data_IF_221845702584
#
_entry.id   IF_221845702584
#
_cell.length_a   1.000
_cell.length_b   1.000
_cell.length_c   1.000
_cell.angle_alpha   90.00
_cell.angle_beta   90.00
_cell.angle_gamma   90.00
#
_symmetry.space_group_name_H-M   'P 1'
#
loop_
_entity.id
_entity.type
_entity.pdbx_description
1 polymer ?
#
# COMPACT_ATOMS: atom_id res chain seq x y z
N UNK A 1 54.46 -3.03 33.25
CA UNK A 1 54.29 -2.06 33.23
C UNK A 1 53.28 -0.69 33.14
N UNK A 2 52.76 -0.44 34.03
CA UNK A 2 51.62 0.74 33.90
C UNK A 2 50.71 1.09 32.62
N UNK A 3 49.54 0.28 33.13
CA UNK A 3 48.11 1.09 33.64
C UNK A 3 47.87 2.64 33.10
N UNK A 4 47.01 2.41 32.67
CA UNK A 4 46.21 3.73 32.58
C UNK A 4 44.83 3.68 32.55
N UNK A 5 43.64 4.14 33.63
CA UNK A 5 42.36 3.68 33.47
C UNK A 5 41.61 5.14 33.36
N UNK A 6 40.58 5.52 32.87
CA UNK A 6 40.04 6.73 33.26
C UNK A 6 38.47 6.64 32.76
N UNK A 7 37.68 6.03 33.76
CA UNK A 7 36.34 6.48 33.92
C UNK A 7 36.25 8.29 33.71
N UNK A 8 34.79 8.29 32.81
CA UNK A 8 34.10 9.58 33.34
C UNK A 8 33.18 9.44 33.24
N UNK A 9 32.16 9.46 34.49
CA UNK A 9 31.18 9.30 34.68
C UNK A 9 30.53 10.77 34.36
N UNK A 10 28.92 10.48 33.23
CA UNK A 10 28.34 11.45 32.77
C UNK A 10 27.05 11.29 33.30
N UNK A 11 26.65 12.59 34.64
CA UNK A 11 25.49 13.01 34.88
C UNK A 11 24.48 12.77 34.50
N UNK A 12 23.26 12.32 35.63
CA UNK A 12 21.79 12.07 35.30
C UNK A 12 21.38 13.58 35.33
N UNK A 13 20.60 13.77 34.32
CA UNK A 13 19.33 14.74 34.52
C UNK A 13 17.90 14.28 34.35
N UNK A 14 17.66 14.14 35.73
CA UNK A 14 15.80 14.12 35.86
C UNK A 14 15.15 15.44 35.53
N UNK A 15 14.53 15.94 34.67
CA UNK A 15 13.58 16.50 34.27
C UNK A 15 12.35 16.24 34.53
N UNK A 16 11.69 16.38 35.70
CA UNK A 16 10.64 16.81 35.71
C UNK A 16 9.82 18.20 35.58
N UNK A 17 8.98 17.86 34.23
CA UNK A 17 8.03 18.98 33.85
C UNK A 17 6.51 18.45 33.92
N UNK A 18 5.93 19.58 34.69
CA UNK A 18 5.15 19.33 35.46
C UNK A 18 3.73 19.53 34.43
N UNK A 19 2.84 18.91 34.84
CA UNK A 19 1.28 18.21 34.68
C UNK A 19 0.78 20.23 33.88
N UNK A 20 0.41 20.52 33.20
CA UNK A 20 -0.63 22.04 32.64
C UNK A 20 -2.00 21.32 32.22
N UNK A 21 -2.91 20.53 33.19
CA UNK A 21 -3.75 20.64 32.87
C UNK A 21 -4.86 22.34 31.99
N UNK A 22 -4.70 22.28 30.72
CA UNK A 22 -5.81 23.19 30.34
C UNK A 22 -6.80 22.52 29.34
N UNK A 23 -7.89 22.88 30.00
CA UNK A 23 -9.01 23.79 29.86
C UNK A 23 -9.92 23.31 28.67
N UNK A 24 -11.62 23.08 29.52
CA UNK A 24 -12.11 22.85 28.56
C UNK A 24 -13.40 24.23 27.73
N UNK A 25 -13.17 23.33 26.35
CA UNK A 25 -14.29 24.10 25.90
C UNK A 25 -14.89 23.49 25.14
N UNK A 26 -16.11 23.03 25.62
CA UNK A 26 -17.16 22.79 24.34
C UNK A 26 -17.38 23.41 23.49
N UNK A 27 -17.47 22.85 22.30
CA UNK A 27 -18.15 23.46 21.28
C UNK A 27 -19.56 24.04 21.44
N UNK A 28 -20.53 24.77 20.99
CA UNK A 28 -22.02 24.78 20.78
C UNK A 28 -22.73 23.58 20.31
N UNK A 29 -24.16 23.56 20.58
CA UNK A 29 -24.83 22.56 20.09
C UNK A 29 -25.45 23.33 18.49
N UNK A 30 -25.28 22.60 17.45
CA UNK A 30 -25.66 23.29 16.33
C UNK A 30 -27.34 22.71 16.34
N UNK A 31 -27.90 23.28 15.87
CA UNK A 31 -29.22 23.41 16.23
C UNK A 31 -29.98 22.73 14.88
N UNK A 32 -30.42 21.55 14.44
CA UNK A 32 -30.72 21.12 13.44
C UNK A 32 -32.10 21.70 13.40
N UNK A 33 -32.03 22.91 12.02
CA UNK A 33 -32.78 22.72 11.36
C UNK A 33 -33.55 22.43 10.29
N UNK A 34 -34.72 21.84 11.07
CA UNK A 34 -35.52 21.15 10.02
C UNK A 34 -35.49 21.03 8.55
N UNK A 35 -35.22 20.43 7.54
CA UNK A 35 -35.38 21.01 6.39
C UNK A 35 -36.97 20.68 6.03
N UNK A 36 -37.62 21.15 5.63
CA UNK A 36 -38.78 21.23 4.98
C UNK A 36 -38.67 20.36 3.71
N UNK A 37 -39.37 19.17 3.56
CA UNK A 37 -39.52 18.00 2.37
C UNK A 37 -40.62 18.48 1.30
N UNK A 38 -40.30 19.39 0.79
CA UNK A 38 -41.31 19.75 -0.66
C UNK A 38 -41.18 18.88 -1.67
N UNK A 39 -42.22 18.33 -1.44
CA UNK A 39 -42.32 17.01 -2.35
C UNK A 39 -42.86 17.85 -3.67
N UNK A 40 -41.89 16.74 -4.48
CA UNK A 40 -41.69 17.01 -6.06
C UNK A 40 -42.84 16.13 -7.09
N UNK A 41 -43.87 16.55 -7.77
CA UNK A 41 -44.46 15.63 -8.36
C UNK A 41 -43.67 14.97 -9.18
N UNK A 42 -43.92 13.43 -9.07
CA UNK A 42 -43.82 12.24 -10.07
C UNK A 42 -43.84 12.66 -11.65
N UNK A 43 -42.76 12.58 -12.36
CA UNK A 43 -43.09 12.43 -13.93
C UNK A 43 -43.78 10.96 -13.87
N UNK A 44 -44.48 11.23 -14.95
CA UNK A 44 -44.66 9.84 -15.67
C UNK A 44 -43.98 8.77 -16.14
N UNK A 45 -43.84 7.41 -15.92
CA UNK A 45 -42.31 6.77 -16.63
C UNK A 45 -42.62 6.41 -18.30
N UNK A 46 -41.43 6.82 -18.93
CA UNK A 46 -41.72 6.63 -20.22
C UNK A 46 -42.11 5.07 -20.98
N UNK A 47 -42.51 5.03 -21.98
CA UNK A 47 -43.43 3.92 -23.08
C UNK A 47 -42.25 2.63 -22.37
N UNK A 48 -42.64 1.21 -22.35
CA UNK A 48 -41.17 0.25 -22.26
C UNK A 48 -41.34 -0.71 -23.97
N UNK A 49 -41.14 0.19 -24.56
CA UNK A 49 -40.82 -0.36 -26.22
C UNK A 49 -40.19 0.30 -27.02
N UNK A 50 -38.42 0.05 -26.66
CA UNK A 50 -37.13 0.02 -27.40
C UNK A 50 -35.86 -0.02 -26.70
N UNK A 51 -35.83 -1.12 -25.66
CA UNK A 51 -34.54 -1.66 -25.63
C UNK A 51 -33.84 -2.24 -26.17
N UNK A 52 -33.20 -1.98 -27.45
CA UNK A 52 -31.95 -2.35 -28.47
C UNK A 52 -31.55 -3.31 -27.72
N UNK A 53 -31.43 -4.43 -27.90
CA UNK A 53 -30.90 -6.02 -28.28
C UNK A 53 -29.49 -5.65 -28.07
N UNK A 54 -29.14 -5.31 -26.97
CA UNK A 54 -27.23 -4.67 -26.98
C UNK A 54 -26.65 -6.52 -26.94
N UNK A 55 -26.33 -6.83 -27.89
CA UNK A 55 -25.04 -7.97 -28.19
C UNK A 55 -24.54 -7.95 -26.72
N UNK A 56 -24.88 -9.11 -25.87
CA UNK A 56 -23.83 -8.62 -24.10
C UNK A 56 -22.66 -9.58 -25.12
N UNK A 57 -21.70 -8.39 -25.52
CA UNK A 57 -20.66 -8.97 -25.78
C UNK A 57 -20.10 -9.84 -24.24
N UNK A 58 -19.56 -10.83 -24.13
CA UNK A 58 -19.47 -11.91 -23.05
C UNK A 58 -18.10 -11.76 -23.15
N UNK A 59 -17.59 -10.74 -22.61
CA UNK A 59 -16.36 -10.29 -21.71
C UNK A 59 -15.73 -11.30 -21.16
N UNK A 60 -14.92 -12.62 -21.25
CA UNK A 60 -14.41 -13.37 -20.52
C UNK A 60 -14.26 -13.29 -19.35
N UNK A 61 -14.97 -13.44 -18.30
CA UNK A 61 -14.32 -13.04 -16.87
C UNK A 61 -13.08 -13.01 -16.02
N UNK A 62 -12.22 -12.27 -16.21
CA UNK A 62 -10.89 -11.95 -15.72
C UNK A 62 -10.80 -12.73 -15.01
N UNK A 63 -9.66 -13.68 -14.86
CA UNK A 63 -9.14 -14.75 -14.16
C UNK A 63 -8.45 -14.26 -12.75
N UNK A 64 -8.61 -13.98 -11.37
CA UNK A 64 -8.55 -13.50 -10.65
C UNK A 64 -7.40 -14.52 -9.96
N UNK A 65 -5.74 -13.72 -9.49
CA UNK A 65 -4.49 -14.35 -9.30
C UNK A 65 -4.99 -15.86 -8.05
N UNK A 66 -4.63 -16.72 -7.47
CA UNK A 66 -4.25 -17.35 -6.40
C UNK A 66 -3.03 -16.48 -5.69
N UNK A 67 -3.83 -16.46 -4.13
CA UNK A 67 -3.13 -15.45 -3.29
C UNK A 67 -1.83 -16.76 -2.51
N UNK A 68 -0.52 -16.86 -2.33
CA UNK A 68 0.29 -17.53 -1.70
C UNK A 68 0.40 -16.49 -0.22
N UNK A 69 0.15 -17.12 0.73
CA UNK A 69 -0.14 -16.21 1.90
C UNK A 69 1.30 -16.68 2.84
N UNK A 70 2.18 -16.02 3.29
CA UNK A 70 2.98 -15.79 3.88
C UNK A 70 3.73 -14.90 5.21
N UNK A 71 2.98 -15.42 6.40
CA UNK A 71 3.48 -14.68 7.39
C UNK A 71 4.58 -15.04 7.91
N UNK A 72 5.01 -13.69 8.42
CA UNK A 72 6.37 -13.39 9.10
C UNK A 72 6.02 -13.02 10.67
N UNK A 73 6.76 -13.26 11.69
CA UNK A 73 6.64 -12.40 13.09
C UNK A 73 5.19 -12.20 13.99
N UNK A 74 4.36 -12.80 13.26
CA UNK A 74 2.84 -12.82 13.28
C UNK A 74 2.64 -14.23 14.60
N UNK A 75 2.13 -14.10 15.47
CA UNK A 75 1.54 -14.74 16.50
C UNK A 75 0.24 -15.42 15.83
N UNK A 76 0.07 -17.28 16.41
CA UNK A 76 -0.87 -17.89 15.61
C UNK A 76 -2.09 -17.16 15.37
N UNK A 77 -2.85 -16.39 16.44
CA UNK A 77 -4.25 -15.91 16.19
C UNK A 77 -3.86 -14.70 15.10
N UNK A 78 -3.38 -13.64 14.73
CA UNK A 78 -3.03 -12.72 13.99
C UNK A 78 -2.76 -13.40 12.58
N UNK A 79 -2.29 -14.87 12.74
CA UNK A 79 -2.00 -15.53 11.27
C UNK A 79 -3.15 -15.84 10.77
N UNK A 80 -4.41 -16.35 11.77
CA UNK A 80 -5.64 -16.69 11.13
C UNK A 80 -6.64 -15.51 10.40
N UNK A 81 -6.18 -14.21 11.43
CA UNK A 81 -6.96 -12.59 11.01
C UNK A 81 -6.63 -12.34 9.44
N UNK A 82 -4.83 -13.04 9.15
CA UNK A 82 -4.64 -11.97 8.01
C UNK A 82 -4.85 -13.41 6.82
N UNK A 83 -4.76 -14.52 6.73
CA UNK A 83 -5.55 -15.71 6.33
C UNK A 83 -6.98 -15.53 5.78
N UNK A 84 -7.76 -14.92 6.82
CA UNK A 84 -9.05 -14.74 6.41
C UNK A 84 -9.59 -15.20 4.84
N UNK A 85 -10.73 -16.29 4.58
CA UNK A 85 -10.73 -16.46 3.31
C UNK A 85 -11.62 -15.72 2.48
N UNK A 86 -12.61 -14.61 3.47
CA UNK A 86 -13.28 -13.42 2.96
C UNK A 86 -12.61 -12.50 2.15
N UNK A 87 -11.72 -12.13 3.24
CA UNK A 87 -10.67 -11.00 2.89
C UNK A 87 -9.68 -11.55 1.68
N UNK A 88 -9.33 -12.57 1.86
CA UNK A 88 -8.57 -12.85 0.62
C UNK A 88 -9.22 -13.25 -0.88
N UNK A 89 -10.41 -13.74 -0.55
CA UNK A 89 -11.32 -13.67 -1.76
C UNK A 89 -11.48 -12.36 -2.13
N UNK A 90 -11.71 -11.44 -1.55
CA UNK A 90 -11.46 -9.77 -2.05
C UNK A 90 -10.59 -8.84 -2.62
N UNK A 91 -9.56 -9.63 -1.86
CA UNK A 91 -8.00 -9.28 -2.59
C UNK A 91 -8.19 -9.46 -4.04
N UNK A 92 -8.01 -11.01 -3.83
CA UNK A 92 -8.13 -12.16 -4.99
C UNK A 92 -9.14 -11.03 -6.54
N UNK A 93 -10.84 -10.98 -6.12
CA UNK A 93 -11.37 -10.24 -7.01
C UNK A 93 -11.00 -8.67 -7.42
N UNK A 94 -10.07 -7.85 -6.43
CA UNK A 94 -9.17 -6.62 -6.16
C UNK A 94 -8.02 -6.70 -7.43
N UNK A 95 -7.92 -8.01 -7.56
CA UNK A 95 -6.45 -7.86 -8.57
C UNK A 95 -6.55 -8.56 -9.93
N UNK A 96 -8.04 -8.77 -10.25
CA UNK A 96 -8.44 -9.82 -11.27
C UNK A 96 -8.08 -8.77 -12.21
N UNK A 97 -7.59 -9.89 -13.91
CA UNK A 97 -7.18 -9.08 -14.36
C UNK A 97 -6.44 -7.54 -14.41
N UNK A 98 -5.48 -7.56 -13.55
CA UNK A 98 -3.94 -7.14 -12.95
C UNK A 98 -2.85 -7.76 -13.48
N UNK A 99 -2.61 -8.69 -13.24
CA UNK A 99 -1.57 -9.63 -13.18
C UNK A 99 -1.87 -11.15 -14.63
N UNK A 100 -1.37 -10.99 -15.07
CA UNK A 100 -0.51 -12.47 -16.02
C UNK A 100 -0.59 -13.28 -15.69
N UNK A 101 0.23 -12.89 -14.43
CA UNK A 101 0.11 -14.42 -13.74
C UNK A 101 -0.82 -14.94 -12.53
N UNK A 102 -0.83 -16.63 -12.54
CA UNK A 102 -2.38 -17.13 -11.88
C UNK A 102 -1.96 -17.36 -10.76
N UNK A 103 -0.83 -16.80 -10.04
CA UNK A 103 -0.64 -16.70 -8.62
C UNK A 103 0.14 -15.70 -8.03
N UNK A 104 -0.10 -14.81 -6.95
CA UNK A 104 0.40 -13.68 -6.35
C UNK A 104 0.95 -13.81 -4.64
N UNK A 105 1.72 -13.19 -4.18
CA UNK A 105 2.58 -13.91 -3.33
C UNK A 105 2.13 -12.70 -2.36
N UNK A 106 1.21 -12.53 -1.10
CA UNK A 106 0.86 -11.95 -0.50
C UNK A 106 1.95 -12.01 1.18
N UNK A 107 2.74 -11.42 1.61
CA UNK A 107 3.79 -11.48 2.71
C UNK A 107 3.52 -10.38 3.15
N UNK A 108 3.05 -10.75 4.96
CA UNK A 108 2.68 -10.16 5.62
C UNK A 108 3.76 -10.49 7.04
N UNK A 109 4.31 -9.28 7.44
CA UNK A 109 5.38 -9.21 8.26
C UNK A 109 4.80 -8.28 9.50
N UNK A 110 5.35 -9.01 11.20
CA UNK A 110 5.63 -8.08 12.11
C UNK A 110 6.96 -7.88 12.87
N UNK A 111 7.13 -6.50 12.83
CA UNK A 111 8.57 -6.33 13.37
C UNK A 111 8.55 -5.78 15.00
N UNK A 112 8.89 -7.03 16.18
CA UNK A 112 8.71 -6.39 17.59
C UNK A 112 9.10 -5.26 17.66
N UNK A 113 10.30 -5.19 17.20
CA UNK A 113 11.38 -4.11 17.64
C UNK A 113 10.90 -2.77 17.50
N UNK A 114 10.45 -2.61 15.98
CA UNK A 114 9.47 -1.26 15.71
C UNK A 114 8.29 -0.84 16.16
N UNK A 115 7.47 -2.35 16.58
CA UNK A 115 5.83 -2.73 16.82
C UNK A 115 5.10 -1.95 15.60
N UNK A 116 5.64 -2.66 14.36
CA UNK A 116 5.16 -2.03 13.14
C UNK A 116 5.10 -3.22 11.90
N UNK A 117 4.00 -3.55 11.61
CA UNK A 117 3.89 -4.64 10.12
C UNK A 117 3.52 -3.75 8.61
N UNK A 118 3.92 -4.94 8.05
CA UNK A 118 3.71 -4.55 7.14
C UNK A 118 2.65 -5.79 6.12
N UNK A 119 2.12 -5.33 5.20
CA UNK A 119 1.43 -6.24 4.49
C UNK A 119 1.76 -5.99 2.59
N UNK A 120 2.62 -7.04 2.42
CA UNK A 120 3.14 -6.49 0.68
C UNK A 120 2.74 -7.74 0.09
N UNK A 121 2.39 -7.16 -1.26
CA UNK A 121 2.14 -7.80 -2.11
C UNK A 121 3.50 -7.62 -3.47
N UNK A 122 3.73 -9.52 -3.67
CA UNK A 122 4.76 -9.43 -4.05
C UNK A 122 4.96 -9.47 -5.66
N UNK A 123 4.57 -8.44 -6.47
CA UNK A 123 4.53 -8.61 -8.47
C UNK A 123 5.75 -10.22 -8.30
N UNK A 124 5.00 -11.03 -8.99
CA UNK A 124 5.41 -12.41 -9.48
C UNK A 124 6.43 -11.63 -10.76
N UNK A 125 7.90 -12.32 -10.60
CA UNK A 125 8.98 -12.05 -11.37
C UNK A 125 8.68 -12.50 -12.96
N UNK A 126 7.76 -12.97 -13.06
CA UNK A 126 6.95 -13.21 -14.55
C UNK A 126 6.25 -11.72 -15.11
N UNK A 127 5.42 -11.26 -14.34
CA UNK A 127 4.97 -9.95 -14.22
C UNK A 127 5.17 -9.24 -15.33
N UNK A 128 4.39 -8.86 -16.88
CA UNK A 128 4.85 -7.42 -17.36
C UNK A 128 3.43 -6.52 -17.43
N UNK A 129 3.73 -5.38 -18.07
CA UNK A 129 2.47 -4.23 -17.84
C UNK A 129 3.36 -3.33 -17.23
N UNK A 130 4.72 -3.42 -16.58
CA UNK A 130 4.88 -2.05 -15.77
C UNK A 130 6.46 -1.21 -17.15
N UNK A 131 6.52 -1.70 -18.32
CA UNK A 131 7.91 -1.35 -19.40
C UNK A 131 7.28 -0.03 -19.50
N UNK A 132 6.37 0.92 -19.68
CA UNK A 132 5.40 2.20 -19.36
C UNK A 132 6.41 2.61 -18.47
N UNK A 133 6.02 2.21 -17.29
CA UNK A 133 6.49 2.69 -16.36
C UNK A 133 8.24 3.01 -15.59
N UNK A 134 8.93 1.51 -16.50
CA UNK A 134 10.30 1.55 -16.55
C UNK A 134 10.73 2.79 -17.30
N UNK A 135 10.49 2.77 -18.68
CA UNK A 135 10.88 3.88 -19.49
C UNK A 135 10.74 4.80 -18.79
N UNK A 136 9.21 5.64 -18.18
CA UNK A 136 9.44 6.68 -17.63
C UNK A 136 10.47 6.95 -16.70
N UNK A 137 11.07 5.79 -15.60
CA UNK A 137 11.96 5.88 -14.68
C UNK A 137 12.80 6.16 -15.36
N UNK A 138 13.81 5.30 -16.51
CA UNK A 138 15.08 5.29 -17.21
C UNK A 138 14.97 6.80 -17.42
N UNK A 139 14.03 7.56 -17.99
CA UNK A 139 13.87 9.13 -19.01
C UNK A 139 13.50 9.84 -17.57
N UNK A 140 13.66 9.77 -16.37
CA UNK A 140 13.09 10.95 -15.30
C UNK A 140 12.08 11.36 -15.88
N UNK A 141 10.90 11.02 -16.71
CA UNK A 141 9.69 11.71 -16.92
C UNK A 141 8.81 11.47 -16.04
N UNK A 142 7.67 11.45 -15.70
CA UNK A 142 6.95 11.89 -14.88
C UNK A 142 5.90 10.57 -14.80
N UNK A 143 5.87 10.03 -13.79
CA UNK A 143 5.79 8.16 -13.49
C UNK A 143 4.23 8.15 -13.64
N UNK A 144 4.07 7.28 -14.59
CA UNK A 144 2.25 6.70 -14.90
C UNK A 144 1.65 5.56 -14.14
N UNK A 145 1.47 6.38 -12.92
CA UNK A 145 0.79 5.17 -12.00
C UNK A 145 -0.65 4.16 -11.71
N UNK A 146 -1.17 5.01 -13.27
CA UNK A 146 -2.72 4.17 -14.05
C UNK A 146 -2.27 2.94 -13.78
N UNK A 147 -1.23 2.11 -13.81
CA UNK A 147 -1.34 0.71 -13.84
C UNK A 147 -1.14 0.21 -12.19
N UNK A 148 -0.08 0.88 -11.57
CA UNK A 148 0.25 0.62 -9.87
C UNK A 148 -1.33 0.71 -8.86
N UNK A 149 -1.90 1.93 -9.53
CA UNK A 149 -2.90 2.34 -8.32
C UNK A 149 -3.74 0.89 -8.39
N UNK A 150 -4.28 0.39 -8.85
CA UNK A 150 -5.41 -0.41 -8.76
C UNK A 150 -4.69 -1.61 -7.59
N UNK A 151 -3.50 -2.23 -7.87
CA UNK A 151 -2.87 -3.23 -7.37
C UNK A 151 -2.76 -2.26 -5.92
N UNK A 152 -2.71 -1.32 -6.00
CA UNK A 152 -2.45 -0.89 -4.28
C UNK A 152 -3.31 -0.78 -3.89
N UNK A 153 -4.66 -0.29 -4.29
CA UNK A 153 -6.15 0.22 -3.84
C UNK A 153 -6.51 -1.38 -3.59
N UNK A 154 -6.37 -2.41 -4.58
CA UNK A 154 -6.65 -3.75 -3.67
C UNK A 154 -5.59 -4.46 -2.36
N UNK A 155 -4.60 -4.30 -1.76
CA UNK A 155 -4.26 -4.51 -0.94
C UNK A 155 -4.53 -3.21 0.04
N UNK A 156 -4.88 -1.84 0.04
CA UNK A 156 -5.65 -1.21 0.66
C UNK A 156 -6.85 -1.35 0.94
N UNK A 157 -7.74 -2.42 0.64
CA UNK A 157 -9.29 -2.74 0.52
C UNK A 157 -9.38 -3.79 1.24
N UNK A 158 -8.23 -4.89 1.10
CA UNK A 158 -8.07 -6.11 1.89
C UNK A 158 -6.96 -5.66 3.59
N UNK A 159 -6.70 -4.49 3.54
CA UNK A 159 -6.27 -4.27 5.14
C UNK A 159 -7.33 -3.41 5.83
N UNK A 160 -7.79 -2.29 4.77
CA UNK A 160 -9.55 -2.06 5.22
C UNK A 160 -10.62 -3.09 5.91
N UNK A 161 -10.42 -3.85 5.15
CA UNK A 161 -11.89 -5.40 4.93
C UNK A 161 -11.22 -6.13 6.65
N UNK A 162 -9.80 -6.34 6.80
CA UNK A 162 -9.25 -7.05 7.81
C UNK A 162 -9.76 -6.16 9.15
N UNK A 163 -9.78 -4.90 8.83
CA UNK A 163 -9.81 -3.88 10.40
C UNK A 163 -11.26 -3.65 10.64
N UNK A 164 -12.13 -3.62 9.91
CA UNK A 164 -13.12 -3.76 10.01
C UNK A 164 -13.92 -5.01 10.53
N UNK A 165 -13.60 -6.25 10.44
CA UNK A 165 -13.97 -7.40 10.29
C UNK A 165 -12.86 -7.79 12.56
N UNK A 166 -11.88 -7.57 12.75
CA UNK A 166 -11.43 -7.95 13.32
C UNK A 166 -10.82 -6.98 14.62
N UNK A 167 -11.13 -5.24 14.32
CA UNK A 167 -11.05 -4.42 14.86
C UNK A 167 -9.36 -4.29 15.74
N UNK A 168 -8.50 -4.47 14.34
CA UNK A 168 -6.82 -4.75 14.37
C UNK A 168 -6.72 -3.03 14.35
N UNK A 169 -5.12 -2.95 15.03
CA UNK A 169 -4.93 -1.98 14.80
C UNK A 169 -3.77 -1.72 13.19
N UNK A 170 -4.58 -1.98 12.58
CA UNK A 170 -3.95 -2.33 11.00
C UNK A 170 -3.30 -0.61 10.81
N UNK A 171 -3.65 0.56 11.48
CA UNK A 171 -2.41 1.50 11.41
C UNK A 171 -1.34 1.67 11.51
N UNK A 172 -0.85 0.43 12.22
CA UNK A 172 0.68 0.03 12.29
C UNK A 172 1.08 -0.97 11.58
N UNK A 173 0.07 -1.38 10.32
CA UNK A 173 0.37 -1.99 9.35
C UNK A 173 0.06 -1.25 7.77
N UNK A 174 1.80 -0.58 7.53
CA UNK A 174 2.19 -0.42 5.83
C UNK A 174 1.59 -1.37 5.26
N UNK A 175 1.29 -0.85 4.05
CA UNK A 175 0.90 -1.45 2.56
C UNK A 175 2.35 -1.14 1.97
N UNK A 176 2.72 -2.18 0.84
CA UNK A 176 3.74 -2.06 0.09
C UNK A 176 3.35 -3.20 -1.25
N UNK A 177 3.88 -2.78 -2.42
CA UNK A 177 3.85 -3.65 -3.38
C UNK A 177 5.37 -3.21 -3.62
N UNK A 178 5.81 -4.76 -4.60
CA UNK A 178 7.13 -5.24 -4.28
C UNK A 178 7.71 -6.10 -5.62
N UNK A 179 8.73 -5.50 -6.71
CA UNK A 179 9.35 -6.40 -7.81
C UNK A 179 10.56 -6.40 -7.41
N UNK A 180 10.76 -7.82 -8.27
CA UNK A 180 12.59 -8.10 -7.92
C UNK A 180 13.18 -7.94 -8.90
N UNK A 181 14.11 -7.10 -8.27
CA UNK A 181 15.24 -7.35 -9.08
C UNK A 181 16.18 -8.19 -9.10
N UNK A 182 16.66 -8.83 -10.43
CA UNK A 182 17.14 -10.39 -10.72
C UNK A 182 18.73 -9.82 -10.29
N UNK A 183 19.01 -8.90 -10.56
CA UNK A 183 20.53 -8.80 -10.86
C UNK A 183 20.84 -8.23 -8.96
N UNK A 184 20.07 -7.49 -8.48
CA UNK A 184 20.45 -7.25 -6.82
C UNK A 184 20.18 -8.39 -6.48
N UNK A 185 20.09 -9.16 -6.20
CA UNK A 185 18.83 -10.26 -5.68
C UNK A 185 17.55 -9.78 -4.50
N UNK A 186 17.36 -8.45 -4.79
CA UNK A 186 16.45 -7.54 -3.79
C UNK A 186 15.12 -7.25 -4.30
N UNK A 187 14.50 -6.89 -3.50
CA UNK A 187 13.37 -6.40 -3.88
C UNK A 187 12.99 -4.53 -3.73
N UNK A 188 12.97 -4.17 -5.18
CA UNK A 188 12.33 -2.62 -4.80
C UNK A 188 10.96 -2.68 -4.81
N UNK A 189 10.41 -1.85 -3.75
CA UNK A 189 9.30 -1.23 -2.96
C UNK A 189 8.53 0.24 -3.24
N UNK A 190 7.42 -0.30 -3.48
CA UNK A 190 6.24 1.27 -3.77
C UNK A 190 5.56 0.88 -2.38
N UNK A 191 5.92 1.64 -1.19
CA UNK A 191 4.84 1.75 0.10
C UNK A 191 4.05 2.50 0.16
N UNK A 192 2.95 2.61 0.79
CA UNK A 192 1.63 3.34 1.52
C UNK A 192 2.53 4.88 2.17
N UNK A 193 1.40 5.64 2.50
CA UNK A 193 1.83 6.69 3.65
C UNK A 193 0.90 6.24 4.77
N UNK A 194 1.80 5.92 5.95
CA UNK A 194 1.86 5.69 7.39
C UNK A 194 0.14 6.25 7.78
N UNK A 195 -0.58 5.24 8.46
CA UNK A 195 -1.96 6.20 9.57
C UNK A 195 -2.73 6.55 7.80
N UNK A 196 -2.33 6.31 6.40
CA UNK A 196 -3.51 6.06 6.17
C UNK A 196 -4.69 4.97 6.01
N UNK A 197 -5.78 5.29 6.23
CA UNK A 197 -6.95 4.25 6.91
C UNK A 197 -6.90 3.48 6.07
N UNK A 198 -7.50 3.85 4.64
CA UNK A 198 -7.86 3.69 3.34
C UNK A 198 -6.29 2.77 2.68
N UNK A 199 -5.59 3.30 2.89
CA UNK A 199 -4.11 2.04 2.10
C UNK A 199 -4.53 2.71 0.54
N UNK A 200 -5.01 3.94 0.38
CA UNK A 200 -5.17 4.03 -1.07
C UNK A 200 -3.76 4.83 -1.57
N UNK A 201 -3.33 6.20 -0.47
CA UNK A 201 -2.14 6.79 -0.68
C UNK A 201 -0.74 6.10 -1.05
N UNK A 202 -0.38 6.05 -2.15
CA UNK A 202 1.41 5.79 -2.73
C UNK A 202 2.07 6.94 -2.00
N UNK A 203 3.69 6.35 -1.04
CA UNK A 203 4.22 7.00 -1.01
C UNK A 203 5.29 8.06 -2.33
N UNK A 204 5.33 8.92 -1.98
CA UNK A 204 6.31 9.57 -3.18
C UNK A 204 7.32 8.64 -4.28
N UNK A 205 8.24 8.16 -3.29
CA UNK A 205 9.05 7.23 -3.54
C UNK A 205 9.22 5.99 -4.22
N UNK A 206 10.15 5.07 -4.56
CA UNK A 206 10.45 4.00 -4.83
C UNK A 206 11.22 3.65 -4.20
N UNK A 207 11.74 2.67 -3.19
CA UNK A 207 12.77 2.25 -2.65
C UNK A 207 13.46 0.67 -2.96
N UNK A 208 15.04 0.62 -3.39
CA UNK A 208 15.70 -0.28 -3.91
C UNK A 208 16.69 -0.54 -2.81
N UNK A 209 16.36 -1.51 -1.99
CA UNK A 209 17.88 -2.12 -0.81
C UNK A 209 18.83 -2.15 -1.72
N UNK A 210 20.26 -1.82 -0.56
CA UNK A 210 21.44 -1.68 -1.32
C UNK A 210 22.18 -2.63 -0.14
N UNK A 211 22.68 -3.59 -0.77
CA UNK A 211 24.03 -4.90 0.19
C UNK A 211 24.04 -4.12 1.11
N UNK A 212 24.86 -2.13 0.64
CA UNK A 212 25.20 -1.91 2.09
C UNK A 212 25.25 -0.52 1.69
N UNK A 213 24.57 0.20 2.89
CA UNK A 213 24.54 1.58 2.65
C UNK A 213 22.59 2.20 2.43
N UNK A 214 22.57 3.23 2.54
CA UNK A 214 21.16 4.08 2.47
C UNK A 214 20.50 2.98 0.79
N UNK A 215 19.19 3.07 1.07
CA UNK A 215 18.36 2.16 0.05
C UNK A 215 19.04 3.55 -1.12
N UNK A 216 18.23 3.04 -2.54
CA UNK A 216 18.19 4.00 -4.00
C UNK A 216 16.85 4.18 -3.82
N UNK A 217 16.28 5.46 -3.89
CA UNK A 217 15.14 5.85 -3.93
C UNK A 217 15.16 6.58 -5.32
N UNK A 218 13.97 6.47 -5.74
CA UNK A 218 13.34 7.51 -6.96
C UNK A 218 11.70 8.05 -6.95
N UNK A 219 12.16 9.14 -6.38
CA UNK A 219 10.81 10.04 -6.34
C UNK A 219 10.07 10.41 -7.30
N UNK A 220 8.71 10.22 -7.42
CA UNK A 220 8.21 11.22 -7.98
C UNK A 220 8.02 13.09 -7.86
N UNK A 221 8.08 14.07 -8.13
CA UNK A 221 8.22 14.82 -8.55
C UNK A 221 7.16 15.85 -9.44
N UNK A 222 6.53 17.18 -9.28
CA UNK A 222 5.74 17.73 -10.06
C UNK A 222 6.30 17.41 -11.56
N UNK A 223 7.39 17.45 -11.96
CA UNK A 223 7.73 17.47 -13.73
C UNK A 223 8.58 16.25 -13.88
N UNK A 224 8.48 15.37 -12.87
CA UNK A 224 9.04 13.93 -13.47
C UNK A 224 9.20 13.35 -12.03
N UNK A 225 10.52 12.69 -12.56
CA UNK A 225 11.19 11.84 -11.46
C UNK A 225 12.63 11.96 -11.01
N UNK A 226 12.84 12.33 -9.58
CA UNK A 226 14.13 12.17 -9.32
C UNK A 226 14.76 11.04 -8.79
N UNK A 227 16.13 11.31 -8.80
CA UNK A 227 16.81 9.68 -8.24
C UNK A 227 18.11 9.98 -9.22
N UNK A 228 19.43 9.08 -8.31
CA UNK A 228 20.48 8.89 -9.22
C UNK A 228 20.37 7.74 -10.61
N UNK A 229 20.88 8.17 -11.38
CA UNK A 229 21.22 7.35 -12.22
C UNK A 229 20.96 5.76 -12.00
N UNK A 230 22.13 5.25 -10.72
CA UNK A 230 21.52 3.86 -10.15
C UNK A 230 20.80 3.54 -9.62
N UNK A 231 19.81 4.44 -8.94
CA UNK A 231 18.66 4.05 -8.53
C UNK A 231 17.46 4.05 -9.77
N UNK A 232 17.67 4.64 -10.62
CA UNK A 232 16.95 4.76 -11.82
C UNK A 232 17.01 3.33 -12.74
N UNK A 233 18.03 3.15 -12.74
CA UNK A 233 18.18 1.62 -13.52
C UNK A 233 17.94 0.46 -12.73
N UNK A 234 18.32 0.98 -11.01
CA UNK A 234 17.75 -0.53 -10.15
C UNK A 234 16.31 -0.89 -10.20
N UNK A 235 15.46 0.33 -10.23
CA UNK A 235 14.00 0.44 -10.32
C UNK A 235 13.44 0.31 -11.83
N UNK A 236 13.88 0.17 -12.83
CA UNK A 236 13.53 -0.12 -14.31
C UNK A 236 13.91 -1.31 -14.94
N UNK A 237 15.34 -1.99 -13.55
CA UNK A 237 15.25 -3.24 -13.78
C UNK A 237 13.97 -4.58 -12.98
N UNK A 238 13.99 -3.70 -12.29
CA UNK A 238 12.85 -4.66 -11.00
C UNK A 238 11.63 -4.19 -11.69
N UNK A 239 11.28 -3.50 -12.23
CA UNK A 239 9.70 -2.95 -13.25
C UNK A 239 9.74 -4.19 -14.65
N UNK A 240 11.43 -4.78 -15.20
CA UNK A 240 11.01 -5.07 -16.45
C UNK A 240 11.32 -6.90 -16.09
N UNK A 241 10.90 -7.26 -15.92
CA UNK A 241 10.98 -9.00 -16.22
C UNK A 241 11.42 -10.13 -16.91
N UNK A 242 12.37 -8.96 -18.10
CA UNK A 242 13.08 -9.36 -19.21
C UNK A 242 14.78 -9.59 -19.04
N UNK A 243 15.10 -10.20 -18.35
CA UNK A 243 16.66 -9.89 -18.03
C UNK A 243 17.00 -11.34 -17.41
#
# INVERSE_FOLDING_TARGET
MMANRTLLLGTLILGFVACRNSGQEAPPQEQLGAVELEAQPAALPPDPEQRLETAAVEVAAAVAPLIEYLPEGLSPLYQGFFADPQAIAGLRAGLAGQFSSPVATLKVIWDPSLQQGTITLHLPESERGFESLADAVLAGEPLPMAGVAPLFAAVGDYRADLGARFDLRLLSFGIRLSWWDPRSGSHCVLGGVLNDPEGRVMAPCFSCPRAAGEPLEVCRTEDGSDGSDQARQALARALRSDL
#
